data_IF_700693675013
#
_entry.id   IF_700693675013
#
_cell.length_a   1.000
_cell.length_b   1.000
_cell.length_c   1.000
_cell.angle_alpha   90.00
_cell.angle_beta   90.00
_cell.angle_gamma   90.00
#
_symmetry.space_group_name_H-M   'P 1'
#
loop_
_entity.id
_entity.type
_entity.pdbx_description
1 polymer ?
#
# COMPACT_ATOMS: atom_id res chain seq x y z
N UNK A 1 15.90 3.69 18.54
CA UNK A 1 14.55 2.52 18.76
C UNK A 1 15.08 1.96 18.01
N UNK A 2 14.72 0.23 18.65
CA UNK A 2 15.13 -0.88 17.95
C UNK A 2 13.88 -1.07 17.50
N UNK A 3 13.60 -1.89 16.18
CA UNK A 3 12.46 -2.25 15.68
C UNK A 3 11.91 -3.92 15.76
N UNK A 4 10.88 -4.31 16.03
CA UNK A 4 10.59 -5.45 16.35
C UNK A 4 10.76 -6.21 15.24
N UNK A 5 10.57 -7.58 14.76
CA UNK A 5 10.25 -8.25 13.77
C UNK A 5 9.54 -7.90 12.95
N UNK A 6 8.01 -7.77 13.30
CA UNK A 6 6.68 -6.89 12.26
C UNK A 6 7.40 -5.50 11.91
N UNK A 7 7.81 -4.93 13.11
CA UNK A 7 8.72 -3.58 12.18
C UNK A 7 9.20 -3.44 11.01
N UNK A 8 10.29 -4.82 11.51
CA UNK A 8 11.33 -4.92 10.10
C UNK A 8 10.50 -5.52 8.77
N UNK A 9 9.73 -5.94 8.83
CA UNK A 9 8.99 -6.79 7.38
C UNK A 9 7.51 -5.19 7.10
N UNK A 10 7.39 -4.51 8.23
CA UNK A 10 6.90 -2.81 7.74
C UNK A 10 7.84 -2.32 6.86
N UNK A 11 8.62 -2.00 7.85
CA UNK A 11 9.81 -1.11 6.83
C UNK A 11 10.67 -2.01 5.99
N UNK A 12 10.97 -3.18 4.84
CA UNK A 12 11.17 -3.92 4.02
C UNK A 12 10.18 -3.46 2.75
N UNK A 13 8.88 -3.33 3.44
CA UNK A 13 7.77 -3.54 1.99
C UNK A 13 7.46 -1.78 2.00
N UNK A 14 8.20 -1.10 2.82
CA UNK A 14 8.03 -0.07 2.55
C UNK A 14 8.89 1.10 1.75
N UNK A 15 10.46 0.17 1.72
CA UNK A 15 11.20 0.60 1.01
C UNK A 15 11.35 -0.21 -0.59
N UNK A 16 10.51 -1.14 -0.74
CA UNK A 16 10.16 -2.34 -1.82
C UNK A 16 9.08 -1.34 -2.75
N UNK A 17 8.21 -1.02 -2.18
CA UNK A 17 7.31 -0.43 -2.72
C UNK A 17 7.52 1.20 -3.84
N UNK A 18 8.83 1.69 -3.19
CA UNK A 18 9.91 2.55 -4.03
C UNK A 18 10.50 2.29 -5.04
N UNK A 19 11.01 0.70 -5.02
CA UNK A 19 11.62 0.40 -5.60
C UNK A 19 10.96 -0.46 -6.57
N UNK A 20 9.37 -0.47 -6.92
CA UNK A 20 8.57 -1.31 -7.24
C UNK A 20 7.63 -0.01 -8.47
N UNK A 21 7.84 0.99 -8.24
CA UNK A 21 6.78 2.16 -8.32
C UNK A 21 7.74 2.85 -8.97
N UNK A 22 8.19 3.67 -9.92
CA UNK A 22 8.86 4.29 -10.37
C UNK A 22 8.37 5.87 -10.48
N UNK A 23 6.65 6.17 -10.43
CA UNK A 23 6.23 7.49 -9.98
C UNK A 23 6.25 7.89 -8.13
N UNK A 24 6.92 7.12 -7.57
CA UNK A 24 6.65 7.58 -6.10
C UNK A 24 8.66 7.64 -5.40
N UNK A 25 8.52 8.96 -5.37
CA UNK A 25 10.16 9.83 -4.40
C UNK A 25 9.35 9.98 -3.16
N UNK A 26 10.59 9.12 -2.55
CA UNK A 26 10.61 8.80 -0.98
C UNK A 26 11.27 10.02 -0.77
N UNK A 27 10.67 11.45 0.55
CA UNK A 27 11.42 12.77 0.94
C UNK A 27 12.06 12.77 1.91
N UNK A 28 10.97 12.19 3.12
CA UNK A 28 11.34 11.37 4.68
C UNK A 28 10.33 10.50 5.31
N UNK A 29 10.61 9.93 6.21
CA UNK A 29 9.82 9.14 7.15
C UNK A 29 10.62 9.23 8.43
N UNK A 30 9.28 8.17 9.09
CA UNK A 30 9.66 7.78 10.16
C UNK A 30 8.47 7.21 10.49
N UNK A 31 9.36 5.67 10.78
CA UNK A 31 8.42 4.53 11.21
C UNK A 31 8.56 4.50 12.92
N UNK A 32 7.18 4.88 13.53
CA UNK A 32 6.99 4.62 14.99
C UNK A 32 6.38 2.71 15.44
N UNK A 33 6.38 2.89 16.79
CA UNK A 33 5.79 1.71 17.07
C UNK A 33 4.12 1.70 16.22
N UNK A 34 3.35 2.06 16.72
CA UNK A 34 2.09 2.43 16.19
C UNK A 34 1.59 3.25 14.92
N UNK A 35 2.83 4.01 14.15
CA UNK A 35 2.09 4.74 13.05
C UNK A 35 3.76 5.24 12.31
N UNK A 36 3.25 5.53 10.73
CA UNK A 36 4.44 5.70 9.90
C UNK A 36 4.32 7.45 9.58
N UNK A 37 4.92 8.03 9.46
CA UNK A 37 4.85 9.39 9.13
C UNK A 37 5.77 9.52 7.63
N UNK A 38 5.11 10.58 6.63
CA UNK A 38 6.09 10.09 5.19
C UNK A 38 5.80 11.39 4.53
N UNK A 39 7.14 12.01 3.80
CA UNK A 39 6.31 12.72 3.03
C UNK A 39 7.10 11.95 1.62
N UNK A 40 5.84 11.53 0.72
CA UNK A 40 5.92 11.34 -0.27
C UNK A 40 5.53 12.24 -1.23
N UNK A 41 6.37 12.23 -2.71
CA UNK A 41 5.91 12.86 -3.76
C UNK A 41 5.63 11.35 -5.24
N UNK A 42 4.67 11.83 -6.35
CA UNK A 42 4.39 10.86 -7.18
C UNK A 42 4.36 12.00 -8.50
N UNK A 43 4.81 11.35 -8.74
CA UNK A 43 5.33 11.86 -10.33
C UNK A 43 4.58 11.48 -11.67
N UNK A 44 3.50 11.65 -12.13
CA UNK A 44 2.86 11.21 -13.13
C UNK A 44 3.30 11.35 -14.34
N UNK A 45 4.64 11.96 -14.67
CA UNK A 45 4.83 12.19 -16.11
C UNK A 45 6.29 11.58 -16.50
N UNK A 46 6.28 10.14 -15.31
CA UNK A 46 7.34 8.94 -15.62
C UNK A 46 6.50 8.21 -16.49
N UNK A 47 7.18 8.02 -18.07
CA UNK A 47 6.58 7.30 -18.93
C UNK A 47 6.87 6.20 -18.08
N UNK A 48 6.63 4.95 -18.38
CA UNK A 48 6.91 3.72 -18.30
C UNK A 48 8.25 3.29 -19.06
N UNK A 49 9.13 2.88 -18.47
CA UNK A 49 10.21 2.74 -19.63
C UNK A 49 10.56 1.42 -19.06
N UNK A 50 9.82 0.28 -19.83
CA UNK A 50 10.23 -1.35 -20.05
C UNK A 50 9.44 -1.58 -21.30
N UNK A 51 10.21 -2.36 -22.26
CA UNK A 51 9.68 -3.15 -23.75
C UNK A 51 8.75 -3.94 -23.07
N UNK A 52 7.29 -4.06 -22.79
CA UNK A 52 6.18 -4.19 -22.94
C UNK A 52 5.95 -5.45 -24.26
N UNK A 53 6.27 -6.54 -24.03
CA UNK A 53 5.94 -7.39 -25.07
C UNK A 53 4.04 -7.41 -25.48
N UNK A 54 3.70 -6.71 -26.31
CA UNK A 54 2.50 -7.07 -26.46
C UNK A 54 2.02 -8.45 -26.57
N UNK A 55 0.49 -8.63 -25.58
CA UNK A 55 0.13 -9.97 -25.46
C UNK A 55 -1.61 -9.35 -26.16
N UNK A 56 -1.47 -9.55 -27.10
CA UNK A 56 -2.48 -8.70 -28.18
C UNK A 56 -3.60 -10.17 -28.42
N UNK A 57 -4.71 -10.71 -27.12
CA UNK A 57 -5.52 -11.52 -26.99
C UNK A 57 -6.23 -11.49 -25.96
N UNK A 58 -7.58 -11.71 -26.53
CA UNK A 58 -8.89 -11.48 -25.27
C UNK A 58 -8.39 -12.40 -24.28
N UNK A 59 -8.56 -12.68 -23.51
CA UNK A 59 -8.14 -13.93 -22.15
C UNK A 59 -9.52 -13.53 -21.33
N UNK A 60 -10.28 -15.01 -22.19
CA UNK A 60 -11.64 -15.28 -21.03
C UNK A 60 -10.91 -16.03 -19.92
N UNK A 61 -11.37 -15.67 -18.59
CA UNK A 61 -10.71 -16.59 -17.41
C UNK A 61 -12.46 -16.93 -16.82
N UNK A 62 -12.45 -18.18 -16.40
CA UNK A 62 -13.50 -18.53 -15.90
C UNK A 62 -13.36 -19.22 -14.72
N UNK A 63 -13.32 -18.66 -13.37
CA UNK A 63 -13.59 -18.99 -12.23
C UNK A 63 -13.30 -18.17 -11.37
N UNK A 64 -13.09 -18.51 -9.71
CA UNK A 64 -12.56 -17.37 -8.89
C UNK A 64 -10.64 -17.18 -9.46
N UNK A 65 -10.66 -16.10 -9.55
CA UNK A 65 -9.10 -15.80 -9.58
C UNK A 65 -8.43 -14.73 -8.80
N UNK A 66 -7.67 -15.36 -8.09
CA UNK A 66 -6.98 -14.61 -6.77
C UNK A 66 -5.51 -14.19 -7.48
N UNK A 67 -5.53 -13.31 -7.66
CA UNK A 67 -4.00 -12.59 -7.92
C UNK A 67 -3.47 -12.02 -6.47
N UNK A 68 -2.15 -12.12 -6.35
CA UNK A 68 -1.43 -11.48 -4.95
C UNK A 68 -0.29 -10.80 -5.70
N UNK A 69 -0.90 -10.50 -6.76
CA UNK A 69 0.04 -8.99 -7.79
C UNK A 69 -0.44 -7.89 -8.35
N UNK A 70 0.58 -7.19 -9.18
CA UNK A 70 -0.08 -6.30 -10.00
C UNK A 70 -0.63 -6.69 -11.22
N UNK A 71 -1.66 -6.58 -11.98
CA UNK A 71 -1.95 -7.62 -12.91
C UNK A 71 -2.55 -5.97 -14.06
N UNK A 72 -1.30 -6.12 -15.07
CA UNK A 72 -1.34 -5.04 -16.39
C UNK A 72 -2.58 -6.36 -17.27
N UNK A 73 -3.77 -5.70 -17.81
CA UNK A 73 -4.45 -5.99 -18.71
C UNK A 73 -4.63 -4.93 -20.01
N UNK A 74 -4.04 -5.52 -21.00
CA UNK A 74 -4.13 -5.03 -22.56
C UNK A 74 -5.37 -5.14 -22.26
N UNK A 75 -6.51 -4.23 -22.47
CA UNK A 75 -8.24 -4.92 -23.29
C UNK A 75 -9.00 -4.90 -22.41
N UNK A 76 -10.24 -5.26 -22.63
CA UNK A 76 -11.34 -5.49 -21.81
C UNK A 76 -11.48 -6.28 -21.45
N UNK A 77 -11.52 -6.40 -20.20
CA UNK A 77 -11.70 -7.64 -19.34
C UNK A 77 -13.54 -7.61 -18.34
N UNK A 78 -14.01 -8.93 -19.23
CA UNK A 78 -14.91 -9.48 -19.08
C UNK A 78 -14.40 -10.67 -17.95
N UNK A 79 -15.06 -10.58 -16.76
CA UNK A 79 -15.11 -11.38 -15.29
C UNK A 79 -16.98 -11.82 -15.55
N UNK A 80 -17.13 -13.64 -15.19
CA UNK A 80 -18.14 -14.03 -14.83
C UNK A 80 -18.00 -14.84 -13.19
N UNK A 81 -18.24 -13.75 -11.89
CA UNK A 81 -17.66 -13.69 -10.70
C UNK A 81 -17.84 -12.38 -10.20
N UNK A 82 -17.25 -13.30 -9.23
CA UNK A 82 -16.72 -11.88 -7.71
C UNK A 82 -15.15 -11.88 -8.09
N UNK A 83 -14.39 -10.81 -8.37
CA UNK A 83 -12.96 -10.73 -8.17
C UNK A 83 -13.01 -9.98 -7.49
N UNK A 84 -12.05 -10.61 -6.08
CA UNK A 84 -11.51 -9.96 -5.17
C UNK A 84 -9.71 -9.58 -5.43
N UNK A 85 -9.22 -8.22 -5.56
CA UNK A 85 -8.05 -8.15 -5.69
C UNK A 85 -7.43 -7.75 -4.54
N UNK A 86 -6.57 -8.21 -4.28
CA UNK A 86 -5.51 -7.77 -2.32
C UNK A 86 -4.31 -6.69 -3.36
N UNK A 87 -4.45 -6.29 -4.62
CA UNK A 87 -2.86 -5.18 -5.47
C UNK A 87 -3.77 -4.13 -6.02
N UNK A 88 -3.01 -3.54 -7.09
CA UNK A 88 -3.24 -2.92 -8.13
C UNK A 88 -3.65 -3.20 -9.49
N UNK A 89 -4.74 -2.85 -10.20
CA UNK A 89 -5.07 -3.52 -11.57
C UNK A 89 -5.00 -2.18 -12.12
N UNK A 90 -4.56 -2.46 -13.51
CA UNK A 90 -4.08 -1.44 -14.45
C UNK A 90 -5.20 -1.72 -15.64
N UNK A 91 -6.06 -1.29 -16.05
CA UNK A 91 -6.88 -1.92 -17.27
C UNK A 91 -7.07 -0.79 -18.20
N UNK A 92 -6.46 -0.59 -19.35
CA UNK A 92 -6.60 0.86 -20.65
C UNK A 92 -8.38 0.05 -21.30
N UNK A 93 -9.26 -0.90 -20.83
CA UNK A 93 -10.54 -0.86 -21.27
C UNK A 93 -11.46 -0.73 -20.27
N UNK A 94 -12.74 -1.38 -20.32
CA UNK A 94 -14.14 -0.77 -19.65
C UNK A 94 -14.28 -2.42 -19.29
N UNK A 95 -14.17 -2.02 -17.60
CA UNK A 95 -14.79 -3.30 -16.77
C UNK A 95 -15.87 -3.68 -16.67
N UNK A 96 -16.46 -4.53 -16.76
CA UNK A 96 -18.16 -4.93 -16.98
C UNK A 96 -18.19 -6.23 -15.74
N UNK A 97 -18.85 -5.92 -14.94
CA UNK A 97 -19.04 -6.89 -13.99
C UNK A 97 -20.59 -7.22 -13.68
N UNK A 98 -21.07 -8.80 -14.57
CA UNK A 98 -22.48 -8.80 -14.51
C UNK A 98 -23.25 -9.36 -13.43
N UNK A 99 -22.97 -8.68 -12.24
CA UNK A 99 -23.54 -8.92 -10.67
C UNK A 99 -23.21 -7.74 -10.28
N UNK A 100 -24.42 -6.95 -9.09
CA UNK A 100 -23.98 -5.52 -8.27
C UNK A 100 -22.73 -5.98 -7.71
N UNK A 101 -21.54 -5.28 -7.88
CA UNK A 101 -20.79 -4.39 -6.80
C UNK A 101 -20.16 -3.04 -7.34
N UNK A 102 -20.39 -2.24 -7.88
CA UNK A 102 -19.40 -0.84 -8.34
C UNK A 102 -18.52 -1.34 -7.24
N UNK A 103 -17.37 -1.90 -7.10
CA UNK A 103 -16.09 -1.24 -6.38
C UNK A 103 -15.42 -0.60 -6.66
N UNK A 104 -15.65 0.33 -6.29
CA UNK A 104 -14.50 1.75 -6.24
C UNK A 104 -12.95 1.42 -6.88
N UNK A 105 -12.85 1.52 -7.91
CA UNK A 105 -11.32 0.84 -8.45
C UNK A 105 -10.53 2.09 -8.12
N UNK A 106 -9.44 1.73 -7.70
CA UNK A 106 -8.64 3.06 -7.33
C UNK A 106 -8.15 3.31 -8.69
N UNK A 107 -7.98 4.24 -8.60
CA UNK A 107 -7.21 5.03 -10.00
C UNK A 107 -5.50 4.48 -9.57
N UNK A 108 -5.41 4.20 -10.61
CA UNK A 108 -3.36 3.45 -10.78
C UNK A 108 -2.60 4.63 -10.08
N UNK A 109 -1.64 4.44 -9.63
CA UNK A 109 -0.56 5.41 -9.48
C UNK A 109 -1.13 6.91 -8.96
N UNK A 110 -1.90 6.81 -8.42
CA UNK A 110 -2.61 7.50 -6.98
C UNK A 110 -2.32 7.42 -5.57
N UNK A 111 -1.98 7.85 -4.72
CA UNK A 111 -1.23 7.54 -3.38
C UNK A 111 -2.72 6.38 -2.44
N UNK A 112 -3.98 6.78 -3.08
CA UNK A 112 -5.34 5.35 -2.40
C UNK A 112 -4.70 4.10 -3.33
N UNK A 113 -3.98 3.92 -4.30
CA UNK A 113 -3.46 2.54 -4.95
C UNK A 113 -2.03 1.99 -4.13
N UNK A 114 -1.15 3.12 -4.14
CA UNK A 114 0.02 2.99 -3.23
C UNK A 114 -0.63 2.55 -1.90
N UNK A 115 -0.70 3.00 -0.83
CA UNK A 115 -1.57 2.64 0.20
C UNK A 115 -1.75 1.31 0.54
N UNK A 116 -2.63 1.03 -0.16
CA UNK A 116 -3.79 0.11 -0.56
C UNK A 116 -2.77 -1.21 -0.69
N UNK A 117 -1.83 -1.11 -1.72
CA UNK A 117 -0.81 -2.16 -1.76
C UNK A 117 0.17 -2.36 -0.99
N UNK A 118 0.40 -1.42 -0.52
CA UNK A 118 1.59 -1.40 0.98
C UNK A 118 0.96 -2.36 2.05
N UNK A 119 -0.10 -1.72 2.56
CA UNK A 119 -1.05 -2.16 3.58
C UNK A 119 -1.32 -3.72 3.34
N UNK A 120 -1.69 -4.09 2.49
CA UNK A 120 -2.01 -5.30 1.72
C UNK A 120 -0.55 -6.45 1.82
N UNK A 121 0.53 -5.31 1.13
CA UNK A 121 1.65 -6.61 0.99
C UNK A 121 2.43 -6.57 2.76
N UNK A 122 2.21 -5.95 3.33
CA UNK A 122 2.34 -5.74 4.66
C UNK A 122 1.51 -7.14 5.67
N UNK A 123 0.41 -6.76 5.15
CA UNK A 123 -0.32 -8.07 6.34
C UNK A 123 0.11 -9.39 5.50
N UNK A 124 0.11 -9.30 4.52
CA UNK A 124 0.36 -10.84 3.31
C UNK A 124 1.88 -11.68 4.40
N UNK A 125 2.86 -9.97 4.63
CA UNK A 125 4.41 -10.99 5.27
C UNK A 125 3.71 -11.08 6.31
N UNK A 126 2.94 -10.48 7.57
CA UNK A 126 3.46 -10.27 8.64
C UNK A 126 2.36 -11.78 9.08
N UNK A 127 1.63 -12.85 8.15
CA UNK A 127 0.90 -13.43 8.07
C UNK A 127 1.33 -14.94 7.88
N UNK A 128 2.67 -14.45 6.91
CA UNK A 128 3.48 -15.55 6.54
C UNK A 128 4.28 -16.06 7.68
N UNK A 129 4.72 -14.61 7.93
CA UNK A 129 5.62 -14.65 9.27
C UNK A 129 5.12 -15.52 10.60
N UNK A 130 4.08 -14.95 10.84
CA UNK A 130 3.59 -15.46 11.55
C UNK A 130 3.42 -17.90 11.35
N UNK A 131 3.01 -17.82 10.39
CA UNK A 131 2.87 -19.05 10.14
C UNK A 131 4.43 -20.02 10.24
N UNK A 132 5.15 -19.33 9.59
CA UNK A 132 6.68 -20.08 9.84
C UNK A 132 7.26 -19.84 11.23
N UNK A 133 7.37 -18.64 12.03
CA UNK A 133 7.50 -18.97 13.48
C UNK A 133 6.46 -19.79 13.92
N UNK A 134 5.01 -19.99 13.59
CA UNK A 134 4.26 -21.01 14.14
C UNK A 134 3.75 -20.21 15.75
N UNK A 135 3.77 -18.73 15.64
CA UNK A 135 3.57 -17.92 16.73
C UNK A 135 1.91 -18.04 16.85
N UNK A 136 2.25 -17.86 18.25
CA UNK A 136 0.39 -17.94 19.01
C UNK A 136 -0.20 -16.64 19.14
N UNK A 137 -0.30 -16.10 17.53
CA UNK A 137 -0.83 -14.34 17.83
C UNK A 137 -1.57 -15.14 16.55
N UNK A 138 -3.01 -14.28 16.41
CA UNK A 138 -4.09 -14.11 15.39
C UNK A 138 -3.80 -13.45 14.54
N UNK A 139 -3.83 -14.39 13.33
CA UNK A 139 -3.29 -13.68 11.43
C UNK A 139 -4.54 -12.69 11.71
N UNK A 140 -3.93 -12.03 10.91
CA UNK A 140 -4.91 -10.34 10.20
C UNK A 140 -6.10 -10.63 9.15
N UNK A 141 -7.00 -10.06 9.13
CA UNK A 141 -8.05 -10.19 8.54
C UNK A 141 -9.22 -9.32 8.19
N UNK A 142 -10.37 -9.38 7.51
CA UNK A 142 -11.20 -8.35 7.61
C UNK A 142 -12.50 -8.12 9.00
N UNK A 143 -11.56 -8.63 9.92
CA UNK A 143 -12.39 -8.59 11.36
C UNK A 143 -10.90 -7.90 12.51
N UNK A 144 -9.88 -8.22 11.76
CA UNK A 144 -8.73 -8.00 12.77
C UNK A 144 -7.87 -7.52 12.02
N UNK A 145 -7.35 -6.00 12.23
CA UNK A 145 -6.50 -5.38 11.79
C UNK A 145 -5.47 -4.96 12.03
N UNK A 146 -4.18 -5.11 10.81
CA UNK A 146 -3.07 -4.88 11.84
C UNK A 146 -2.96 -3.44 11.82
N UNK A 147 -3.55 -2.62 10.34
CA UNK A 147 -3.83 -1.53 10.34
C UNK A 147 -4.87 -0.78 10.75
N UNK A 148 -5.14 0.45 11.13
CA UNK A 148 -5.92 1.36 11.03
C UNK A 148 -6.57 1.66 9.46
N UNK A 149 -8.12 1.48 9.05
CA UNK A 149 -8.35 1.15 8.33
C UNK A 149 -8.42 2.47 6.52
N UNK A 150 -8.40 3.79 7.11
CA UNK A 150 -8.00 4.75 6.75
C UNK A 150 -6.52 4.82 6.87
N UNK A 151 -6.23 6.45 6.03
CA UNK A 151 -4.52 7.08 6.26
C UNK A 151 -5.09 8.68 6.32
N UNK A 152 -4.29 9.92 7.10
CA UNK A 152 -4.38 10.59 6.84
C UNK A 152 -3.25 11.34 5.76
N UNK A 153 -3.81 12.11 4.99
CA UNK A 153 -2.99 12.79 3.70
C UNK A 153 -3.15 14.15 3.78
N UNK A 154 -1.77 14.80 2.99
CA UNK A 154 -2.25 16.02 3.17
C UNK A 154 -1.14 16.75 2.05
N UNK A 155 -1.77 17.58 0.77
CA UNK A 155 -0.91 18.21 0.17
C UNK A 155 -0.35 19.15 0.69
N UNK A 156 1.50 18.94 0.74
CA UNK A 156 2.42 20.05 0.65
C UNK A 156 2.43 21.21 -0.79
N UNK A 157 2.26 22.54 -0.45
CA UNK A 157 1.73 23.45 -1.73
C UNK A 157 3.02 24.27 -1.17
N UNK A 158 3.97 23.99 -0.55
CA UNK A 158 4.90 25.86 -0.70
C UNK A 158 6.08 25.03 0.29
N UNK A 159 7.32 25.57 0.01
CA UNK A 159 8.60 24.97 0.70
C UNK A 159 8.95 25.39 2.49
N UNK A 160 8.18 26.33 3.04
CA UNK A 160 8.25 26.40 4.10
C UNK A 160 7.27 25.44 4.80
N UNK A 161 6.06 24.74 4.08
CA UNK A 161 5.40 23.80 4.69
C UNK A 161 5.99 22.56 4.46
N UNK A 162 6.74 22.28 3.69
CA UNK A 162 7.72 21.18 3.00
C UNK A 162 8.57 20.85 4.36
N UNK A 163 9.59 22.27 4.43
CA UNK A 163 10.46 22.19 5.74
C UNK A 163 9.85 21.53 6.76
N UNK A 164 8.89 22.90 7.74
CA UNK A 164 8.17 22.40 8.61
C UNK A 164 7.88 20.91 8.65
N UNK A 165 7.25 20.41 8.11
CA UNK A 165 6.60 18.89 8.06
C UNK A 165 7.91 17.89 7.91
N UNK A 166 8.81 18.26 7.23
CA UNK A 166 9.88 16.90 7.41
C UNK A 166 10.64 17.26 8.63
N UNK A 167 10.82 18.70 9.28
CA UNK A 167 11.25 18.29 10.55
C UNK A 167 10.43 17.84 11.75
N UNK A 168 9.04 18.09 12.11
CA UNK A 168 8.01 17.38 12.50
C UNK A 168 8.55 16.15 12.41
N UNK A 169 8.45 15.23 11.48
CA UNK A 169 9.01 13.79 10.76
C UNK A 169 10.18 13.31 11.65
N UNK A 170 11.25 14.35 10.96
CA UNK A 170 12.52 13.18 11.99
C UNK A 170 12.95 13.77 12.89
N UNK A 171 12.10 14.81 13.89
CA UNK A 171 12.49 14.89 15.03
C UNK A 171 10.85 14.02 16.09
N UNK A 172 10.21 13.38 15.19
CA UNK A 172 9.08 12.75 15.95
C UNK A 172 9.89 11.67 16.87
N UNK A 173 10.85 10.90 16.87
CA UNK A 173 11.37 10.14 17.47
C UNK A 173 11.33 10.44 19.26
N UNK A 174 11.88 11.76 18.98
CA UNK A 174 12.34 12.40 20.12
C UNK A 174 11.38 12.42 21.00
N UNK A 175 10.12 12.52 20.18
CA UNK A 175 8.82 13.22 21.36
C UNK A 175 7.77 12.27 21.64
N UNK A 176 8.45 10.99 21.30
CA UNK A 176 7.74 9.61 21.56
C UNK A 176 6.86 9.94 22.89
N UNK A 177 7.80 10.03 23.94
CA UNK A 177 7.18 10.60 25.18
C UNK A 177 5.67 11.09 25.10
N UNK A 178 5.82 12.05 24.68
CA UNK A 178 4.64 12.93 24.51
C UNK A 178 3.74 12.51 23.29
N UNK A 179 3.54 11.87 22.78
CA UNK A 179 2.78 11.12 21.63
C UNK A 179 1.60 10.82 22.38
N UNK A 180 0.40 11.72 21.79
CA UNK A 180 -0.69 11.15 22.08
C UNK A 180 -1.60 9.69 22.13
N UNK A 181 -0.48 8.82 20.83
CA UNK A 181 -0.95 7.54 20.83
C UNK A 181 0.13 6.72 21.42
N UNK A 182 0.60 6.80 22.12
CA UNK A 182 1.92 6.62 22.92
C UNK A 182 0.86 5.57 24.34
N UNK A 183 1.21 4.08 23.76
CA UNK A 183 0.48 3.36 25.53
C UNK A 183 0.55 3.77 26.64
N UNK A 184 1.82 4.47 27.22
CA UNK A 184 2.55 4.62 28.20
C UNK A 184 1.93 5.96 28.59
N UNK A 185 1.26 6.53 27.59
CA UNK A 185 0.63 8.07 27.83
C UNK A 185 -1.00 7.96 28.01
N UNK A 186 -1.56 6.49 28.03
CA UNK A 186 -2.62 6.75 28.15
C UNK A 186 -2.74 5.77 29.70
N UNK A 187 -2.63 6.71 30.53
CA UNK A 187 -3.24 6.45 32.32
C UNK A 187 -4.50 6.83 32.26
#
# INVERSE_FOLDING_TARGET
MILSEMGEIVLQEWYKSFDLRSELFLHSFVLMPNHLHTIVEINNNVKPNHLAVPQNSPTEMSGIVETNNFVELDGDLETNGTAETNGDVETNGTVETNGRSFLPQRLPKSISSFIAGFKSAVNTKIDDYIDQHNLPIPKYHRKNHFFQQNYHDHIIRSEDAFIRIQNYIINNPGKWMEDKLNPVSLK
#
